data_IF_958693819818
#
_entry.id   IF_958693819818
#
_cell.length_a   1.000
_cell.length_b   1.000
_cell.length_c   1.000
_cell.angle_alpha   90.00
_cell.angle_beta   90.00
_cell.angle_gamma   90.00
#
_symmetry.space_group_name_H-M   'P 1'
#
loop_
_entity.id
_entity.type
_entity.pdbx_description
1 polymer ?
#
# COMPACT_ATOMS: atom_id res chain seq x y z
N UNK A 1 11.54 11.60 -9.84
CA UNK A 1 12.47 10.64 -9.39
C UNK A 1 11.53 9.25 -8.78
N UNK A 2 11.51 8.57 -10.06
CA UNK A 2 10.40 6.95 -9.77
C UNK A 2 10.83 6.40 -8.41
N UNK A 3 9.70 6.25 -8.38
CA UNK A 3 9.19 5.39 -6.89
C UNK A 3 9.45 4.16 -7.11
N UNK A 4 10.34 3.59 -5.94
CA UNK A 4 10.72 2.23 -6.30
C UNK A 4 11.36 1.88 -5.05
N UNK A 5 10.33 1.05 -4.68
CA UNK A 5 10.84 0.12 -3.31
C UNK A 5 11.89 -1.23 -3.57
N UNK A 6 12.89 -1.18 -2.74
CA UNK A 6 13.52 -2.55 -3.20
C UNK A 6 13.25 -4.12 -2.10
N UNK A 7 12.83 -4.77 -2.70
CA UNK A 7 12.63 -5.89 -2.05
C UNK A 7 13.64 -6.96 -1.34
N UNK A 8 13.55 -7.51 -0.57
CA UNK A 8 14.53 -8.56 0.26
C UNK A 8 15.03 -9.22 -0.73
N UNK A 9 14.46 -10.25 -1.96
CA UNK A 9 15.07 -10.58 -2.90
C UNK A 9 16.04 -9.94 -4.41
N UNK A 10 16.39 -8.36 -3.39
CA UNK A 10 16.82 -7.33 -4.46
C UNK A 10 16.02 -6.60 -5.62
N UNK A 11 15.25 -7.39 -5.60
CA UNK A 11 14.19 -6.84 -7.01
C UNK A 11 13.66 -5.53 -6.64
N UNK A 12 13.28 -4.60 -7.87
CA UNK A 12 12.56 -3.20 -7.63
C UNK A 12 11.13 -3.33 -7.87
N UNK A 13 10.66 -2.76 -7.48
CA UNK A 13 9.44 -3.04 -7.01
C UNK A 13 8.49 -1.61 -7.63
N UNK A 14 8.08 -1.27 -8.41
CA UNK A 14 7.18 -0.17 -8.51
C UNK A 14 6.12 0.60 -7.74
N UNK A 15 6.04 1.82 -6.68
CA UNK A 15 5.03 1.92 -6.17
C UNK A 15 4.53 3.24 -6.46
N UNK A 16 4.35 3.35 -7.73
CA UNK A 16 3.14 4.05 -8.53
C UNK A 16 2.18 3.42 -9.18
N UNK A 17 1.17 3.67 -7.93
CA UNK A 17 -0.73 3.91 -8.39
C UNK A 17 -1.11 3.40 -9.71
N UNK A 18 -0.58 4.96 -10.41
CA UNK A 18 -1.14 5.04 -11.85
C UNK A 18 -0.70 4.24 -12.94
N UNK A 19 0.16 3.17 -12.31
CA UNK A 19 0.64 2.09 -13.13
C UNK A 19 0.49 0.89 -13.58
N UNK A 20 -0.79 0.76 -12.90
CA UNK A 20 -1.95 -0.23 -13.40
C UNK A 20 -0.90 -2.21 -12.27
N UNK A 21 -0.10 -1.54 -11.85
CA UNK A 21 0.93 -2.40 -10.98
C UNK A 21 0.12 -3.19 -9.74
N UNK A 22 -1.57 -2.97 -9.74
CA UNK A 22 -1.90 -3.94 -8.91
C UNK A 22 -1.53 -3.74 -7.60
N UNK A 23 -1.16 -2.51 -7.02
CA UNK A 23 -0.71 -1.88 -5.40
C UNK A 23 -2.68 -1.59 -5.16
N UNK A 24 -2.60 -2.07 -3.77
CA UNK A 24 -3.54 -2.60 -2.79
C UNK A 24 -3.39 -1.28 -1.68
N UNK A 25 -5.03 -1.03 -1.41
CA UNK A 25 -4.63 0.06 0.00
C UNK A 25 -4.54 -0.91 1.35
N UNK A 26 -4.17 -0.69 2.27
CA UNK A 26 -4.63 -0.67 3.58
C UNK A 26 -5.67 -0.31 4.53
N UNK A 27 -6.36 -0.44 4.70
CA UNK A 27 -7.58 0.51 5.54
C UNK A 27 -8.39 -0.16 6.67
N UNK A 28 -8.66 0.12 8.04
CA UNK A 28 -9.32 -0.55 8.39
C UNK A 28 -10.87 -0.96 8.34
N UNK A 29 -11.30 -1.58 9.07
CA UNK A 29 -12.50 -1.12 8.15
C UNK A 29 -13.63 -0.28 9.53
N UNK A 30 -13.20 0.14 10.79
CA UNK A 30 -14.13 0.51 11.40
C UNK A 30 -13.61 2.25 11.04
N UNK A 31 -12.64 2.25 10.26
CA UNK A 31 -12.30 3.71 9.31
C UNK A 31 -13.25 3.39 8.28
N UNK A 32 -13.88 2.76 7.39
CA UNK A 32 -14.70 2.71 6.22
C UNK A 32 -16.06 2.98 6.86
N UNK A 33 -16.25 2.51 7.85
CA UNK A 33 -17.55 2.40 8.41
C UNK A 33 -18.05 3.66 8.84
N UNK A 34 -17.17 4.83 9.37
CA UNK A 34 -17.22 5.83 9.68
C UNK A 34 -17.87 7.21 8.77
N UNK A 35 -19.27 7.16 9.59
CA UNK A 35 -20.04 8.20 8.72
C UNK A 35 -19.59 9.58 8.60
N UNK A 36 -19.58 9.73 7.44
CA UNK A 36 -19.17 11.24 7.36
C UNK A 36 -19.99 12.03 5.78
N UNK A 37 -20.53 12.78 6.84
CA UNK A 37 -21.98 13.66 6.12
C UNK A 37 -21.68 14.63 5.20
N UNK A 38 -20.44 15.43 5.34
CA UNK A 38 -19.64 16.46 4.59
C UNK A 38 -18.78 16.29 3.81
N UNK A 39 -18.73 14.85 3.21
CA UNK A 39 -17.46 14.15 2.75
C UNK A 39 -18.07 13.85 1.16
N UNK A 40 -17.67 14.36 -0.34
CA UNK A 40 -18.12 13.37 -1.19
C UNK A 40 -16.87 12.44 -1.42
N UNK A 41 -17.77 11.32 -2.02
CA UNK A 41 -16.65 10.11 -2.36
C UNK A 41 -15.15 10.09 -2.87
N UNK A 42 -15.29 11.05 -4.10
CA UNK A 42 -14.07 11.72 -4.43
C UNK A 42 -12.98 11.79 -3.55
N UNK A 43 -13.06 13.06 -2.53
CA UNK A 43 -12.18 13.39 -1.80
C UNK A 43 -11.75 12.50 -0.21
N UNK A 44 -13.10 11.56 -0.38
CA UNK A 44 -12.41 10.78 0.57
C UNK A 44 -11.74 9.34 -0.04
N UNK A 45 -11.99 9.25 -1.63
CA UNK A 45 -11.00 8.55 -2.35
C UNK A 45 -9.58 9.09 -2.36
N UNK A 46 -9.29 10.19 -2.08
CA UNK A 46 -8.27 10.98 -2.64
C UNK A 46 -7.47 11.11 -1.50
N UNK A 47 -8.02 11.13 0.11
CA UNK A 47 -7.80 11.14 1.10
C UNK A 47 -7.27 9.95 1.37
N UNK A 48 -7.85 8.83 0.87
CA UNK A 48 -7.42 7.14 1.45
C UNK A 48 -5.66 6.63 0.53
N UNK A 49 -6.08 7.37 -0.94
CA UNK A 49 -4.59 6.95 -1.58
C UNK A 49 -3.38 8.08 -0.82
N UNK A 50 -3.52 9.10 0.02
CA UNK A 50 -2.78 9.88 0.38
C UNK A 50 -2.78 9.80 1.85
N UNK A 51 -3.40 8.74 2.69
CA UNK A 51 -3.08 9.18 4.13
C UNK A 51 -2.58 7.40 4.60
N UNK A 52 -3.05 6.76 3.53
CA UNK A 52 -3.38 4.84 3.90
C UNK A 52 -1.84 4.22 3.70
N UNK A 53 -1.12 3.16 4.44
CA UNK A 53 -0.27 2.42 3.59
C UNK A 53 -0.74 1.72 2.62
N UNK A 54 -0.05 1.25 1.79
CA UNK A 54 0.03 1.04 0.32
C UNK A 54 0.39 -0.78 0.68
N UNK A 55 0.03 -1.50 0.26
CA UNK A 55 0.34 -3.00 -0.33
C UNK A 55 0.51 -3.52 -1.72
N UNK A 56 2.35 -3.73 -1.36
CA UNK A 56 2.66 -4.27 -2.93
C UNK A 56 3.05 -5.61 -2.58
N UNK A 57 3.10 -6.37 -4.01
CA UNK A 57 3.67 -7.52 -4.44
C UNK A 57 4.95 -7.86 -5.09
N UNK A 58 5.83 -8.19 -4.49
CA UNK A 58 6.74 -8.22 -5.39
C UNK A 58 6.77 -9.54 -6.59
N UNK A 59 6.76 -9.27 -7.49
CA UNK A 59 6.22 -9.94 -8.84
C UNK A 59 7.62 -11.48 -8.57
N UNK A 60 8.78 -11.14 -7.93
CA UNK A 60 9.75 -12.45 -8.43
C UNK A 60 9.85 -13.55 -7.21
N UNK A 61 9.70 -12.39 -5.81
CA UNK A 61 9.74 -13.81 -4.62
C UNK A 61 8.18 -13.46 -4.24
N UNK A 62 7.31 -12.94 -4.24
CA UNK A 62 5.70 -12.93 -3.60
C UNK A 62 5.61 -12.55 -2.61
N UNK A 63 6.53 -12.35 -1.55
CA UNK A 63 6.60 -11.13 -0.69
C UNK A 63 5.62 -10.12 -0.75
N UNK A 64 4.89 -9.72 0.26
CA UNK A 64 4.36 -8.34 0.99
C UNK A 64 5.12 -7.90 1.31
N UNK A 65 4.90 -5.93 0.34
CA UNK A 65 5.32 -4.95 1.10
C UNK A 65 4.70 -4.21 1.55
N UNK A 66 4.83 -3.77 2.56
CA UNK A 66 3.49 -2.61 3.16
C UNK A 66 4.36 -1.55 3.40
N UNK A 67 4.33 -0.30 2.80
CA UNK A 67 4.75 0.81 2.50
C UNK A 67 3.83 1.90 3.49
N UNK A 68 4.48 2.53 4.33
CA UNK A 68 4.04 3.67 5.12
C UNK A 68 4.69 4.75 4.73
N UNK A 69 4.07 5.77 4.08
CA UNK A 69 4.70 6.93 3.91
C UNK A 69 4.46 7.80 4.64
N UNK A 70 4.04 7.84 5.21
CA UNK A 70 3.24 8.74 6.65
C UNK A 70 5.05 8.81 7.79
N UNK A 71 5.02 7.57 7.71
CA UNK A 71 5.98 7.08 9.26
C UNK A 71 7.04 6.54 8.55
N UNK A 72 7.69 6.67 7.00
CA UNK A 72 8.50 5.81 6.58
C UNK A 72 8.96 4.83 7.22
N UNK A 73 7.91 4.01 7.22
CA UNK A 73 8.20 2.61 7.13
C UNK A 73 7.92 1.84 6.13
N UNK A 74 8.57 0.42 6.10
CA UNK A 74 9.13 -0.37 5.06
C UNK A 74 8.70 -1.95 5.96
N UNK A 75 7.48 -2.24 5.86
CA UNK A 75 7.00 -3.97 6.55
C UNK A 75 7.54 -4.92 5.61
N UNK A 76 7.91 -5.97 5.26
CA UNK A 76 8.37 -6.92 4.51
C UNK A 76 7.46 -8.31 5.32
N UNK A 77 6.47 -9.05 4.52
CA UNK A 77 5.94 -10.61 4.42
C UNK A 77 5.76 -11.35 3.60
N UNK A 78 5.85 -12.62 4.44
CA UNK A 78 6.15 -13.86 3.63
C UNK A 78 5.04 -14.77 3.86
N UNK A 79 4.32 -15.18 3.22
CA UNK A 79 3.45 -16.24 3.27
C UNK A 79 3.27 -17.47 3.91
N UNK A 80 4.89 -18.28 4.20
CA UNK A 80 5.67 -19.33 4.55
C UNK A 80 6.11 -18.98 5.99
N UNK A 81 6.05 -17.50 6.75
CA UNK A 81 6.22 -17.35 7.95
C UNK A 81 5.49 -17.51 9.01
N UNK A 82 4.30 -17.66 8.28
CA UNK A 82 3.52 -18.06 9.60
C UNK A 82 2.56 -19.18 9.54
N UNK A 83 3.29 -20.80 9.07
CA UNK A 83 3.03 -21.39 9.20
C UNK A 83 3.44 -22.77 10.47
#
# INVERSE_FOLDING_TARGET
MGSWVRCKCEELVHTNMFCGTGISLIVEEDYLDEERPNKSAEDFISELVVTRSRLLECGNCKRLIVLDERNNEIKYYKLEDNA
#
